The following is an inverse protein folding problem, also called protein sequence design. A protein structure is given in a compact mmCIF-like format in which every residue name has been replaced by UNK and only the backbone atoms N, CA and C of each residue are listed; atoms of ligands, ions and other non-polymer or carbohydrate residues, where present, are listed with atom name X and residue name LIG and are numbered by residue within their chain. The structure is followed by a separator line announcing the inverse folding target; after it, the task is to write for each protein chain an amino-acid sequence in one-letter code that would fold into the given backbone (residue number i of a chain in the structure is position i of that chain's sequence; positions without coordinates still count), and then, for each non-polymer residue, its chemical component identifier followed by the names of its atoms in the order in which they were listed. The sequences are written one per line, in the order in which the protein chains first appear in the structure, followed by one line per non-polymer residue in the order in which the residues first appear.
data_IF_326516107954
#
_entry.id   IF_326516107954
#
_cell.length_a   1.000
_cell.length_b   1.000
_cell.length_c   1.000
_cell.angle_alpha   90.00
_cell.angle_beta   90.00
_cell.angle_gamma   90.00
#
_symmetry.space_group_name_H-M   'P 1'
#
loop_
_entity.id
_entity.type
_entity.pdbx_description
1 polymer ?
#
# COMPACT_ATOMS: atom_id res chain seq x y z
N UNK A 1 -21.02 16.68 3.87
CA UNK A 1 -20.51 16.49 2.65
C UNK A 1 -19.18 16.42 2.71
N UNK A 2 -18.30 14.85 3.47
CA UNK A 2 -16.72 15.10 3.45
C UNK A 2 -16.15 14.64 1.82
N UNK A 3 -15.47 15.69 1.99
CA UNK A 3 -14.35 15.33 0.35
C UNK A 3 -12.54 15.67 1.20
N UNK A 4 -12.62 14.37 1.14
CA UNK A 4 -10.84 14.17 1.79
C UNK A 4 -9.64 13.20 1.37
N UNK A 5 -9.11 13.80 1.12
CA UNK A 5 -7.51 12.38 0.79
C UNK A 5 -6.77 12.16 1.48
N UNK A 6 -6.44 11.16 1.49
CA UNK A 6 -5.89 10.53 2.89
C UNK A 6 -4.63 9.45 2.12
N UNK A 7 -3.56 9.73 2.06
CA UNK A 7 -2.40 8.61 1.89
C UNK A 7 -1.79 8.25 3.20
N UNK A 8 -2.02 6.59 2.88
CA UNK A 8 -1.27 5.47 4.30
C UNK A 8 -0.16 4.69 3.93
N UNK A 9 0.28 4.07 4.45
CA UNK A 9 1.86 3.49 4.04
C UNK A 9 1.48 2.49 5.68
N UNK A 10 2.58 0.94 4.80
CA UNK A 10 2.40 -0.33 5.64
C UNK A 10 1.21 -0.41 6.42
N UNK A 11 0.00 -0.58 5.59
CA UNK A 11 -1.32 -1.01 6.09
C UNK A 11 -1.86 -0.14 6.91
N UNK A 12 -1.35 0.89 7.28
CA UNK A 12 -2.26 2.28 7.99
C UNK A 12 -1.26 2.19 9.21
N UNK A 13 0.01 1.78 9.27
CA UNK A 13 0.99 1.82 10.24
C UNK A 13 1.52 3.79 10.66
N UNK A 14 1.22 3.89 8.65
CA UNK A 14 1.49 5.30 9.30
C UNK A 14 0.49 6.12 8.26
N UNK A 15 -0.22 7.34 8.03
CA UNK A 15 -1.13 7.67 7.38
C UNK A 15 -0.55 9.83 7.23
N UNK A 16 -1.34 9.90 6.50
CA UNK A 16 -1.37 11.27 6.44
C UNK A 16 -3.11 11.93 5.58
N UNK A 17 -3.34 13.01 6.10
CA UNK A 17 -4.40 13.74 5.59
C UNK A 17 -3.65 14.93 4.88
N UNK A 18 -4.13 15.68 3.49
CA UNK A 18 -3.94 16.68 3.27
C UNK A 18 -4.63 17.89 4.15
N UNK A 19 -3.87 19.01 4.70
CA UNK A 19 -4.04 19.97 5.38
C UNK A 19 -5.54 20.65 4.81
N UNK A 20 -4.87 20.95 4.13
CA UNK A 20 -6.38 21.56 3.00
C UNK A 20 -6.61 21.00 1.50
N UNK A 21 -7.77 20.70 1.16
CA UNK A 21 -8.25 19.75 0.30
C UNK A 21 -8.09 20.39 -0.96
N UNK A 22 -7.41 19.47 -1.88
CA UNK A 22 -6.83 19.91 -3.55
C UNK A 22 -8.43 20.80 -4.01
N UNK A 23 -8.11 21.43 -4.72
CA UNK A 23 -9.26 21.86 -5.58
C UNK A 23 -9.55 21.53 -6.68
N UNK A 24 -8.69 20.15 -6.58
CA UNK A 24 -9.31 19.27 -7.69
C UNK A 24 -8.66 17.81 -7.87
N UNK A 25 -9.17 16.88 -8.05
CA UNK A 25 -7.96 15.40 -8.18
C UNK A 25 -8.74 14.63 -9.41
N UNK A 26 -7.74 14.93 -10.08
CA UNK A 26 -7.90 14.15 -11.38
C UNK A 26 -7.35 12.53 -11.55
N UNK A 27 -8.62 11.67 -12.32
CA UNK A 27 -8.07 10.43 -12.07
C UNK A 27 -7.88 9.91 -14.44
N UNK A 28 -7.17 9.62 -14.32
CA UNK A 28 -7.31 9.17 -15.44
C UNK A 28 -7.14 7.61 -16.07
N UNK A 29 -8.08 7.45 -16.44
CA UNK A 29 -7.82 5.69 -17.02
C UNK A 29 -8.17 5.63 -18.48
N UNK A 30 -6.97 5.02 -19.26
CA UNK A 30 -6.14 4.89 -20.43
C UNK A 30 -6.42 3.78 -21.06
N UNK A 31 -7.43 3.09 -22.16
CA UNK A 31 -6.84 2.21 -22.87
C UNK A 31 -5.97 1.77 -23.69
N UNK A 32 -5.49 0.97 -23.70
CA UNK A 32 -4.58 0.10 -24.64
C UNK A 32 -4.78 -0.52 -25.56
N UNK A 33 -3.91 -0.49 -26.79
CA UNK A 33 -4.74 -0.63 -28.24
C UNK A 33 -3.40 -0.55 -28.59
N UNK A 34 -3.54 -1.54 -29.87
CA UNK A 34 -2.24 -1.71 -31.31
C UNK A 34 -3.32 -1.38 -33.30
N UNK A 35 -3.03 -0.92 -33.43
CA UNK A 35 -3.50 -0.39 -35.26
C UNK A 35 -2.39 -1.35 -35.43
N UNK A 36 -2.96 -2.08 -36.51
CA UNK A 36 -2.29 -2.68 -37.61
C UNK A 36 -2.58 -2.65 -38.90
N UNK A 37 -1.86 -2.16 -40.28
CA UNK A 37 -2.88 -2.14 -41.51
C UNK A 37 -2.46 -3.64 -42.08
N UNK A 38 -3.82 -4.59 -42.46
CA UNK A 38 -3.54 -5.60 -42.77
C UNK A 38 -3.99 -5.40 -44.58
N UNK A 39 -2.97 -6.41 -45.10
CA UNK A 39 -3.53 -6.29 -46.56
C UNK A 39 -5.09 -6.78 -46.72
N UNK A 40 -5.73 -6.23 -47.42
CA UNK A 40 -7.10 -6.95 -47.77
C UNK A 40 -8.56 -6.46 -46.54
N UNK A 41 -8.01 -6.09 -45.37
CA UNK A 41 -8.86 -6.20 -44.44
C UNK A 41 -8.93 -4.58 -44.03
N UNK A 42 -7.66 -3.86 -44.14
CA UNK A 42 -7.82 -2.42 -43.78
C UNK A 42 -6.99 -2.04 -42.45
N UNK A 43 -7.27 -1.35 -41.80
CA UNK A 43 -6.50 -0.92 -40.76
C UNK A 43 -7.93 -2.08 -39.23
N UNK A 44 -6.76 -2.80 -38.73
CA UNK A 44 -7.33 -3.22 -37.74
C UNK A 44 -6.81 -2.87 -36.29
N UNK A 45 -7.90 -2.90 -35.35
CA UNK A 45 -7.51 -2.21 -33.95
C UNK A 45 -7.57 -3.15 -32.85
N UNK A 46 -6.30 -3.85 -32.15
CA UNK A 46 -6.29 -4.60 -30.85
C UNK A 46 -6.94 -4.15 -29.66
N UNK A 47 -7.32 -4.60 -29.05
CA UNK A 47 -7.45 -3.75 -27.72
C UNK A 47 -6.62 -4.43 -27.40
N UNK A 48 -6.48 -4.54 -26.18
CA UNK A 48 -5.02 -4.82 -25.11
C UNK A 48 -6.23 -4.78 -23.51
N UNK A 49 -5.23 -4.83 -22.37
CA UNK A 49 -5.69 -4.74 -21.19
C UNK A 49 -5.52 -3.21 -21.12
N UNK A 50 -6.37 -2.28 -20.49
CA UNK A 50 -6.41 -1.18 -20.07
C UNK A 50 -4.86 -0.55 -19.32
N UNK A 51 -4.74 0.51 -19.71
CA UNK A 51 -3.60 1.22 -18.35
C UNK A 51 -3.27 1.15 -17.21
N UNK A 52 -2.74 1.28 -16.11
CA UNK A 52 -3.20 1.30 -15.17
C UNK A 52 -3.57 2.69 -14.45
N UNK A 53 -4.56 2.98 -13.89
CA UNK A 53 -5.12 4.26 -13.38
C UNK A 53 -4.03 5.22 -13.08
N UNK A 54 -3.86 6.43 -13.58
CA UNK A 54 -3.18 7.54 -13.06
C UNK A 54 -4.12 8.53 -12.26
N UNK A 55 -3.17 9.65 -10.92
CA UNK A 55 -4.04 10.12 -10.18
C UNK A 55 -3.20 11.48 -10.27
N UNK A 56 -3.56 12.46 -10.27
CA UNK A 56 -3.17 13.49 -10.20
C UNK A 56 -3.72 14.54 -9.21
N UNK A 57 -2.74 15.69 -8.34
CA UNK A 57 -3.65 16.39 -8.08
C UNK A 57 -2.52 17.36 -7.10
N UNK A 58 -2.90 19.11 -6.72
CA UNK A 58 -1.86 20.32 -6.30
C UNK A 58 -2.35 20.62 -5.09
N UNK A 59 -2.09 21.21 -4.38
CA UNK A 59 -2.34 21.86 -3.27
C UNK A 59 -0.97 22.45 -2.91
N UNK A 60 -1.29 22.90 -1.26
CA UNK A 60 -0.62 24.10 -0.27
C UNK A 60 -0.63 22.79 0.81
N UNK A 61 0.63 22.78 1.78
CA UNK A 61 0.71 22.49 2.85
C UNK A 61 0.98 24.47 3.35
N UNK A 62 0.37 24.94 3.92
CA UNK A 62 0.02 25.94 4.85
C UNK A 62 1.10 26.21 5.93
N UNK A 63 2.17 26.91 6.17
CA UNK A 63 2.71 27.55 7.55
C UNK A 63 2.08 27.92 8.51
N UNK A 64 0.84 28.62 8.61
CA UNK A 64 0.12 28.64 9.59
C UNK A 64 -1.39 28.54 9.80
N UNK A 65 -1.79 27.99 10.82
CA UNK A 65 -3.22 27.70 10.92
C UNK A 65 -4.31 28.42 10.43
N UNK A 66 -5.02 28.10 9.06
CA UNK A 66 -5.80 28.63 8.16
C UNK A 66 -7.29 27.78 8.33
N UNK A 67 -8.31 28.88 8.46
CA UNK A 67 -9.70 28.35 8.35
C UNK A 67 -9.85 27.53 7.18
N UNK A 68 -8.89 27.38 5.94
CA UNK A 68 -8.81 26.10 5.15
C UNK A 68 -8.39 24.89 5.46
N UNK A 69 -8.36 25.13 6.35
CA UNK A 69 -7.93 23.68 7.15
C UNK A 69 -8.83 22.73 6.93
N UNK A 70 -9.38 21.47 6.50
CA UNK A 70 -9.64 21.21 6.91
C UNK A 70 -9.88 20.36 8.48
N UNK A 71 -11.05 21.09 9.28
CA UNK A 71 -11.75 20.79 9.96
C UNK A 71 -12.34 19.27 10.44
N UNK A 72 -11.25 18.54 10.70
CA UNK A 72 -11.32 17.35 10.84
C UNK A 72 -12.37 17.12 12.18
N UNK A 73 -13.22 16.99 12.44
CA UNK A 73 -14.45 16.81 13.71
C UNK A 73 -13.91 17.92 14.55
N UNK A 74 -14.88 19.09 14.37
CA UNK A 74 -14.56 20.30 15.26
C UNK A 74 -15.01 19.84 16.97
N UNK A 75 -15.56 18.79 17.17
CA UNK A 75 -16.00 17.83 18.19
C UNK A 75 -14.14 17.42 19.24
N UNK A 76 -13.43 17.20 18.47
CA UNK A 76 -12.01 16.89 19.20
C UNK A 76 -10.93 17.71 18.94
N UNK A 77 -10.84 18.71 19.73
CA UNK A 77 -9.66 19.51 19.65
C UNK A 77 -8.61 19.19 19.87
N UNK A 78 -8.19 17.63 20.22
CA UNK A 78 -7.08 17.05 20.53
C UNK A 78 -6.63 16.73 19.02
N UNK A 79 -7.87 16.16 18.21
CA UNK A 79 -7.36 15.47 17.15
C UNK A 79 -6.24 16.48 15.95
N UNK A 80 -7.12 17.99 16.11
CA UNK A 80 -6.44 18.82 15.36
C UNK A 80 -4.98 19.45 15.37
N UNK A 81 -4.63 19.54 16.99
CA UNK A 81 -2.95 19.40 17.25
C UNK A 81 -2.44 18.65 16.36
N UNK A 82 -3.22 17.45 16.17
CA UNK A 82 -1.95 16.16 16.14
C UNK A 82 -2.16 16.10 14.34
N UNK A 83 -2.77 16.72 13.65
CA UNK A 83 -2.91 16.82 12.48
C UNK A 83 -2.33 18.36 11.65
N UNK A 84 -1.96 19.51 12.63
CA UNK A 84 -0.97 20.28 11.96
C UNK A 84 -0.02 19.69 12.10
N UNK A 85 1.09 19.91 11.20
CA UNK A 85 2.54 19.59 10.81
C UNK A 85 3.29 20.93 10.48
N UNK A 86 4.53 21.26 10.52
CA UNK A 86 5.34 22.02 9.86
C UNK A 86 5.18 21.46 8.46
N UNK A 87 4.55 22.16 7.31
CA UNK A 87 4.55 21.96 6.04
C UNK A 87 5.86 21.25 5.52
N UNK A 88 7.27 21.67 5.99
CA UNK A 88 8.57 20.65 5.26
C UNK A 88 8.11 19.07 6.37
N UNK A 89 7.34 18.64 7.22
CA UNK A 89 7.39 17.39 7.65
C UNK A 89 6.76 16.53 6.74
N UNK A 90 5.26 17.56 5.98
CA UNK A 90 4.71 16.53 4.81
C UNK A 90 5.65 15.88 3.46
N UNK A 91 6.15 16.85 3.28
CA UNK A 91 7.39 16.58 1.89
C UNK A 91 8.32 15.61 2.64
N UNK A 92 8.62 15.77 3.68
CA UNK A 92 9.52 14.67 4.45
C UNK A 92 9.35 13.36 4.12
N UNK A 93 7.72 13.23 4.79
CA UNK A 93 6.69 12.33 4.50
C UNK A 93 6.66 11.18 3.55
N UNK A 94 6.51 12.17 2.49
CA UNK A 94 5.86 11.61 1.07
C UNK A 94 7.31 11.33 0.23
N UNK A 95 8.62 12.26 0.67
CA UNK A 95 9.34 11.64 -0.06
C UNK A 95 10.39 10.37 0.61
N UNK A 96 10.50 10.22 1.73
CA UNK A 96 10.54 8.87 2.43
C UNK A 96 9.41 7.50 2.00
N UNK A 97 7.69 8.10 2.03
CA UNK A 97 7.55 6.74 0.99
C UNK A 97 7.88 6.47 -0.40
N UNK A 98 7.95 7.25 -0.97
CA UNK A 98 8.86 7.36 -2.11
C UNK A 98 10.38 6.82 -2.25
N UNK A 99 10.91 7.17 -1.37
CA UNK A 99 12.02 6.03 -1.24
C UNK A 99 12.48 4.87 -1.12
N UNK A 100 10.95 4.31 -0.64
CA UNK A 100 11.05 2.91 0.22
C UNK A 100 10.60 2.51 -1.13
N UNK A 101 10.41 2.51 -2.55
CA UNK A 101 9.81 1.32 -3.36
C UNK A 101 8.97 0.80 -3.00
N UNK A 102 8.22 1.31 -2.38
CA UNK A 102 6.91 0.28 -2.03
C UNK A 102 5.32 1.44 -2.13
N UNK A 103 4.29 0.28 -2.59
CA UNK A 103 2.60 1.15 -2.65
C UNK A 103 2.46 1.87 -1.78
N UNK A 104 1.79 3.17 -1.67
CA UNK A 104 0.92 3.86 -0.54
C UNK A 104 -0.30 3.41 -0.67
N UNK A 105 -1.23 3.36 0.11
CA UNK A 105 -2.28 3.09 -0.01
C UNK A 105 -3.22 4.75 -0.03
N UNK A 106 -3.92 5.14 -1.48
CA UNK A 106 -4.94 6.53 -1.74
C UNK A 106 -6.02 5.93 -1.30
N UNK A 107 -6.71 6.51 -0.15
CA UNK A 107 -8.15 6.68 -0.13
C UNK A 107 -8.50 8.14 -0.18
N UNK A 108 -9.65 8.68 -1.07
CA UNK A 108 -10.07 9.53 -1.64
C UNK A 108 -11.80 9.32 -1.48
N UNK A 109 -12.71 9.95 -0.83
CA UNK A 109 -14.19 10.14 -0.51
C UNK A 109 -14.56 11.53 -0.83
N UNK A 110 -15.51 11.38 -1.47
CA UNK A 110 -16.52 12.64 -2.01
C UNK A 110 -18.11 11.90 -1.63
N UNK A 111 -19.02 12.80 -1.64
CA UNK A 111 -20.04 12.88 -1.27
C UNK A 111 -21.23 11.36 -2.10
N UNK A 112 -20.51 11.45 -3.06
CA UNK A 112 -21.23 9.95 -3.95
C UNK A 112 -20.47 8.84 -4.10
N UNK A 113 -19.12 9.07 -3.91
CA UNK A 113 -18.26 7.86 -4.21
C UNK A 113 -16.61 7.90 -3.32
N UNK A 114 -16.39 6.58 -3.20
CA UNK A 114 -15.44 6.40 -2.50
C UNK A 114 -14.31 5.29 -3.12
N UNK A 115 -12.73 6.40 -3.83
CA UNK A 115 -11.70 4.97 -4.28
C UNK A 115 -10.91 5.10 -2.80
N UNK A 116 -10.38 3.05 -3.06
CA UNK A 116 -9.78 3.02 -2.04
C UNK A 116 -8.34 1.95 -2.83
N UNK A 117 -7.09 2.58 -3.22
CA UNK A 117 -6.56 1.44 -4.39
C UNK A 117 -4.83 2.12 -3.69
N UNK A 118 -4.20 1.15 -3.70
CA UNK A 118 -2.83 1.05 -3.83
C UNK A 118 -2.15 1.88 -4.50
N UNK A 119 -1.37 2.78 -4.72
CA UNK A 119 -0.69 2.85 -5.99
C UNK A 119 0.63 3.30 -5.88
N UNK A 120 1.52 3.65 -6.58
CA UNK A 120 3.38 3.92 -6.51
C UNK A 120 3.24 5.84 -7.03
N UNK A 121 3.90 6.22 -5.59
CA UNK A 121 4.26 7.73 -6.04
C UNK A 121 4.99 7.79 -7.06
N UNK A 122 4.65 8.59 -8.38
CA UNK A 122 5.32 8.33 -9.80
C UNK A 122 6.37 9.81 -9.74
N UNK A 123 5.73 10.92 -9.65
CA UNK A 123 6.22 12.53 -8.92
C UNK A 123 5.79 12.95 -7.90
N UNK A 124 6.18 13.85 -7.51
CA UNK A 124 6.01 14.77 -6.08
C UNK A 124 7.15 16.18 -6.53
N UNK A 125 6.31 17.00 -6.59
CA UNK A 125 6.91 18.36 -7.20
C UNK A 125 6.83 19.68 -5.97
N UNK A 126 7.38 20.26 -5.36
CA UNK A 126 7.39 21.39 -4.25
C UNK A 126 8.14 21.89 -4.47
N UNK A 127 7.37 23.21 -3.84
CA UNK A 127 7.88 24.58 -3.80
C UNK A 127 7.29 25.84 -3.00
N UNK A 128 8.89 26.37 -2.15
CA UNK A 128 8.08 27.80 -1.42
C UNK A 128 8.18 28.99 -2.50
N UNK A 129 7.40 29.82 -2.31
CA UNK A 129 7.40 31.06 -2.77
C UNK A 129 7.16 32.10 -2.10
N UNK A 130 8.25 33.01 -1.96
CA UNK A 130 9.10 34.41 -1.23
C UNK A 130 7.83 35.59 -1.32
N UNK A 131 6.37 35.24 -1.42
CA UNK A 131 5.07 35.86 -1.31
C UNK A 131 4.04 35.20 0.08
N UNK A 132 5.04 34.05 0.31
CA UNK A 132 3.87 33.07 0.62
C UNK A 132 4.96 32.10 2.04
N UNK A 133 5.71 33.26 2.47
CA UNK A 133 6.70 32.17 3.24
C UNK A 133 6.52 30.98 4.75
N UNK A 134 6.87 30.10 3.82
CA UNK A 134 6.74 29.35 5.06
C UNK A 134 5.47 27.86 4.14
N UNK A 135 4.59 28.68 3.27
CA UNK A 135 3.80 27.71 2.85
C UNK A 135 4.37 26.96 1.74
N UNK A 136 3.80 25.64 1.81
CA UNK A 136 4.41 24.62 0.32
C UNK A 136 3.80 24.46 -0.14
N UNK A 137 3.58 25.01 -1.62
CA UNK A 137 2.83 23.99 -2.85
C UNK A 137 3.47 23.03 -3.57
N UNK A 138 3.04 22.04 -3.58
CA UNK A 138 2.90 20.72 -4.13
C UNK A 138 1.73 20.19 -5.30
N UNK A 139 2.47 19.53 -5.89
CA UNK A 139 1.88 18.43 -7.08
C UNK A 139 2.44 17.12 -7.21
N UNK A 140 1.24 16.39 -6.93
CA UNK A 140 1.47 15.10 -6.59
C UNK A 140 0.83 14.13 -7.98
N UNK A 141 2.19 13.41 -8.41
CA UNK A 141 1.39 12.07 -9.66
C UNK A 141 1.36 10.98 -9.07
N UNK A 142 0.24 10.21 -8.84
CA UNK A 142 0.02 8.82 -8.46
C UNK A 142 -0.30 7.87 -9.29
N UNK A 143 0.32 6.66 -9.78
CA UNK A 143 -0.62 5.57 -10.42
C UNK A 143 -0.61 4.48 -9.92
N UNK A 144 -1.79 3.75 -10.26
CA UNK A 144 -2.34 2.52 -10.04
C UNK A 144 -1.59 1.38 -9.32
N UNK A 145 -1.14 1.09 -8.33
CA UNK A 145 -0.04 -0.38 -8.21
C UNK A 145 -1.05 -1.72 -8.00
N UNK A 146 -0.87 -2.80 -8.62
CA UNK A 146 -1.62 -3.80 -9.10
C UNK A 146 -0.30 -4.97 -8.29
N UNK A 147 -0.86 -5.72 -6.77
CA UNK A 147 0.03 -6.65 -6.68
C UNK A 147 -0.14 -8.14 -7.01
N UNK A 148 1.29 -8.32 -7.87
CA UNK A 148 1.61 -9.52 -8.58
C UNK A 148 2.64 -10.61 -7.92
N UNK A 149 2.24 -11.21 -7.88
CA UNK A 149 3.07 -12.37 -7.07
C UNK A 149 3.27 -13.08 -8.50
N UNK A 150 4.94 -13.81 -8.40
CA UNK A 150 5.33 -15.03 -9.74
C UNK A 150 4.42 -15.85 -9.24
N UNK A 151 3.64 -16.67 -9.97
CA UNK A 151 3.37 -18.28 -10.21
C UNK A 151 4.41 -18.95 -10.53
N UNK A 152 4.41 -19.60 -9.04
CA UNK A 152 5.73 -20.95 -9.48
C UNK A 152 4.84 -21.76 -10.12
N UNK A 153 5.49 -21.79 -11.39
CA UNK A 153 5.06 -23.39 -12.56
C UNK A 153 5.65 -24.50 -11.64
N UNK A 154 5.04 -24.88 -11.46
CA UNK A 154 5.18 -26.73 -10.94
C UNK A 154 5.12 -27.55 -12.46
N UNK A 155 6.27 -27.87 -13.23
CA UNK A 155 5.99 -28.61 -14.54
C UNK A 155 5.02 -29.88 -13.71
N UNK A 156 4.41 -30.27 -14.62
CA UNK A 156 3.19 -31.62 -14.19
C UNK A 156 4.66 -32.56 -14.58
N UNK A 157 4.52 -33.37 -13.73
CA UNK A 157 5.55 -34.79 -13.80
C UNK A 157 4.45 -35.78 -15.09
N UNK A 158 4.33 -35.77 -16.04
CA UNK A 158 3.95 -37.35 -16.42
C UNK A 158 3.34 -38.37 -15.35
N UNK A 159 2.43 -38.43 -15.29
CA UNK A 159 2.39 -39.76 -14.15
C UNK A 159 1.11 -40.50 -15.13
N UNK A 160 1.07 -41.45 -15.42
CA UNK A 160 0.03 -42.01 -16.48
C UNK A 160 -0.75 -42.36 -14.77
N UNK A 161 -1.92 -41.83 -14.74
CA UNK A 161 -3.06 -42.41 -13.77
C UNK A 161 -3.75 -41.57 -13.27
N UNK A 162 -5.04 -41.92 -13.57
CA UNK A 162 -6.27 -41.54 -12.79
C UNK A 162 -6.49 -40.25 -11.84
N UNK A 163 -7.65 -39.18 -11.71
CA UNK A 163 -8.06 -38.53 -10.85
C UNK A 163 -7.69 -37.20 -10.93
N UNK A 164 -8.52 -36.29 -11.43
CA UNK A 164 -8.74 -34.84 -11.13
C UNK A 164 -8.62 -34.30 -9.89
N UNK A 165 -7.15 -33.95 -9.19
CA UNK A 165 -7.40 -33.14 -8.25
C UNK A 165 -6.68 -31.63 -8.42
N UNK A 166 -7.72 -31.03 -9.00
CA UNK A 166 -7.30 -29.64 -8.84
C UNK A 166 -7.35 -29.05 -7.75
N UNK A 167 -6.21 -28.75 -7.48
CA UNK A 167 -5.53 -28.50 -6.07
C UNK A 167 -5.54 -27.26 -6.34
N UNK A 168 -7.04 -26.13 -6.08
CA UNK A 168 -7.14 -24.37 -6.06
C UNK A 168 -6.22 -23.91 -4.97
N UNK A 169 -4.99 -23.60 -5.19
CA UNK A 169 -3.64 -22.91 -4.62
C UNK A 169 -4.24 -21.57 -4.47
N UNK A 170 -5.13 -21.24 -2.97
CA UNK A 170 -5.63 -20.29 -2.87
C UNK A 170 -4.41 -18.69 -3.55
N UNK A 171 -4.82 -18.12 -3.67
CA UNK A 171 -3.84 -17.12 -4.58
C UNK A 171 -3.67 -15.94 -3.19
N UNK A 172 -2.63 -16.41 -1.83
CA UNK A 172 -2.48 -15.16 -0.94
C UNK A 172 -2.93 -13.89 -1.06
N UNK A 173 -3.64 -13.16 -0.52
CA UNK A 173 -3.96 -12.26 -0.21
C UNK A 173 -2.93 -10.94 -0.46
N UNK A 174 -2.82 -9.80 -1.08
CA UNK A 174 -1.67 -8.95 -1.37
C UNK A 174 -1.55 -8.19 0.00
N UNK A 175 -0.39 -8.33 1.12
CA UNK A 175 -0.57 -7.98 2.09
C UNK A 175 0.69 -6.51 1.78
N UNK A 176 -0.02 -5.35 1.86
CA UNK A 176 0.86 -3.95 2.32
C UNK A 176 1.78 -4.00 3.33
N UNK A 177 1.51 -4.54 4.24
CA UNK A 177 2.45 -5.03 5.57
C UNK A 177 3.90 -5.39 5.52
N UNK A 178 4.97 -4.37 5.80
CA UNK A 178 5.85 -4.78 6.20
C UNK A 178 6.00 -5.95 7.28
N UNK A 179 6.46 -6.84 7.01
CA UNK A 179 6.46 -8.07 7.94
C UNK A 179 8.38 -7.36 8.76
N UNK A 180 8.13 -7.52 10.09
CA UNK A 180 9.06 -7.52 10.72
C UNK A 180 9.81 -8.36 11.17
N UNK A 181 11.32 -8.34 10.81
CA UNK A 181 12.28 -9.18 10.70
C UNK A 181 12.54 -10.09 11.55
N UNK A 182 11.95 -9.94 12.94
CA UNK A 182 11.80 -10.85 13.95
C UNK A 182 10.96 -10.16 14.98
N UNK A 183 10.43 -11.32 15.89
CA UNK A 183 9.33 -11.02 16.68
C UNK A 183 9.55 -11.89 17.84
N UNK A 184 9.17 -11.24 18.97
CA UNK A 184 9.12 -11.72 20.61
C UNK A 184 8.27 -12.14 21.16
N UNK A 185 8.37 -13.69 21.29
CA UNK A 185 7.24 -14.11 22.02
C UNK A 185 6.74 -13.24 23.53
N UNK A 186 5.46 -13.77 23.15
CA UNK A 186 4.59 -12.98 24.51
C UNK A 186 4.24 -14.21 25.36
N UNK A 187 3.68 -14.47 26.15
CA UNK A 187 2.99 -14.99 26.68
C UNK A 187 1.78 -15.71 26.11
N UNK A 188 1.65 -16.92 25.62
CA UNK A 188 0.72 -18.25 25.24
C UNK A 188 0.53 -17.86 23.51
N UNK A 189 2.20 -17.33 23.16
CA UNK A 189 2.25 -17.38 21.86
C UNK A 189 2.94 -18.88 21.67
N UNK A 190 2.70 -19.39 20.37
CA UNK A 190 3.04 -20.19 19.85
C UNK A 190 3.92 -20.54 18.38
N UNK A 191 4.70 -21.02 18.11
CA UNK A 191 5.42 -21.16 16.64
C UNK A 191 4.20 -21.10 15.79
N UNK A 192 2.89 -21.51 15.75
CA UNK A 192 1.67 -21.59 14.80
C UNK A 192 1.07 -20.19 15.19
N UNK A 193 1.15 -19.82 16.10
CA UNK A 193 0.25 -18.50 16.22
C UNK A 193 1.39 -16.99 15.80
N UNK A 194 2.50 -17.53 15.84
CA UNK A 194 3.43 -16.37 15.14
C UNK A 194 3.53 -16.78 13.84
N UNK A 195 3.16 -17.91 13.18
CA UNK A 195 3.27 -18.42 11.85
C UNK A 195 1.85 -17.83 10.84
N UNK A 196 0.61 -17.63 12.07
CA UNK A 196 -0.68 -17.45 11.29
C UNK A 196 -0.58 -16.08 11.23
N UNK A 197 0.26 -15.26 12.23
CA UNK A 197 0.12 -13.72 12.50
C UNK A 197 0.96 -13.21 11.32
N UNK A 198 2.24 -13.51 11.15
CA UNK A 198 3.07 -12.61 10.25
C UNK A 198 3.30 -13.27 8.91
N UNK A 199 3.57 -14.96 8.54
CA UNK A 199 3.35 -15.33 7.70
C UNK A 199 1.52 -15.49 7.02
N UNK A 200 0.75 -15.15 8.34
CA UNK A 200 -0.37 -15.33 7.31
C UNK A 200 -1.23 -16.77 7.00
N UNK A 201 0.28 -18.20 7.23
CA UNK A 201 -0.23 -19.27 7.64
C UNK A 201 0.11 -20.00 8.90
N UNK A 202 -0.73 -20.52 9.63
CA UNK A 202 -0.30 -21.25 10.76
C UNK A 202 0.57 -22.21 10.88
N UNK A 203 -0.01 -23.36 8.94
CA UNK A 203 1.03 -24.23 9.41
C UNK A 203 2.43 -24.58 8.49
N UNK A 204 3.07 -23.03 8.52
CA UNK A 204 4.42 -22.80 8.35
C UNK A 204 5.17 -22.24 9.49
N UNK A 205 4.35 -22.53 10.23
CA UNK A 205 5.23 -22.71 11.96
C UNK A 205 6.37 -23.84 11.68
N UNK A 206 6.75 -24.95 11.33
CA UNK A 206 7.61 -25.39 10.72
C UNK A 206 8.72 -25.04 10.11
N UNK A 207 8.67 -24.11 9.16
CA UNK A 207 9.67 -22.98 8.24
C UNK A 207 10.36 -22.35 9.62
N UNK A 208 9.52 -21.67 10.76
CA UNK A 208 10.04 -20.76 11.51
C UNK A 208 10.89 -21.84 12.84
N UNK A 209 10.64 -23.01 12.75
CA UNK A 209 11.13 -23.61 13.88
C UNK A 209 12.68 -24.04 13.17
N UNK A 210 12.51 -24.46 12.00
CA UNK A 210 14.08 -24.86 11.02
C UNK A 210 14.88 -23.47 10.96
N UNK A 211 14.23 -22.22 10.90
CA UNK A 211 14.91 -21.19 11.01
C UNK A 211 15.81 -20.96 12.13
N UNK A 212 15.31 -20.76 13.12
CA UNK A 212 15.59 -20.69 14.36
C UNK A 212 16.09 -21.50 14.90
N UNK A 213 16.29 -22.76 14.53
CA UNK A 213 17.31 -24.23 15.00
C UNK A 213 16.18 -24.60 16.85
N UNK A 214 14.99 -24.45 16.28
CA UNK A 214 14.13 -24.82 17.87
C UNK A 214 14.17 -26.25 17.48
N UNK A 215 14.17 -27.03 18.50
CA UNK A 215 14.51 -28.48 18.50
C UNK A 215 12.81 -28.82 19.15
N UNK A 216 12.62 -30.04 18.80
CA UNK A 216 10.81 -30.44 18.69
C UNK A 216 10.41 -30.33 20.42
N UNK A 217 11.58 -30.96 21.24
CA UNK A 217 11.54 -31.21 22.43
C UNK A 217 11.12 -29.23 23.16
N UNK A 218 11.65 -28.52 22.38
CA UNK A 218 11.41 -27.09 22.93
C UNK A 218 9.85 -26.41 22.59
N UNK A 219 9.24 -26.98 21.60
CA UNK A 219 8.25 -26.41 21.23
C UNK A 219 7.21 -26.23 22.72
N UNK A 220 6.73 -27.21 23.07
CA UNK A 220 6.04 -27.18 24.10
C UNK A 220 6.57 -26.15 25.31
N UNK A 221 7.81 -25.87 25.18
CA UNK A 221 8.04 -25.11 26.52
C UNK A 221 9.07 -23.54 25.88
N UNK A 222 8.32 -22.87 24.88
CA UNK A 222 9.19 -21.81 24.13
C UNK A 222 9.27 -20.54 25.59
N UNK A 223 10.18 -19.82 25.61
CA UNK A 223 10.82 -19.20 26.64
C UNK A 223 9.87 -18.36 26.32
N UNK A 224 9.49 -16.77 27.03
CA UNK A 224 8.49 -15.89 26.43
C UNK A 224 9.66 -14.77 27.04
N UNK A 225 9.64 -13.91 25.77
CA UNK A 225 10.39 -13.54 25.57
C UNK A 225 11.86 -13.93 24.63
N UNK A 226 11.43 -15.03 23.18
CA UNK A 226 12.46 -15.54 23.10
C UNK A 226 12.20 -14.50 22.02
N UNK A 227 12.95 -14.18 20.96
CA UNK A 227 12.92 -13.80 19.84
C UNK A 227 13.12 -14.47 18.58
N UNK A 228 11.98 -14.71 17.95
CA UNK A 228 12.18 -15.46 16.07
C UNK A 228 12.27 -14.34 15.34
N UNK A 229 13.14 -15.16 14.33
CA UNK A 229 13.64 -14.60 13.00
C UNK A 229 12.36 -15.01 12.01
N UNK A 230 11.91 -14.41 11.34
CA UNK A 230 11.22 -14.64 10.50
C UNK A 230 11.64 -14.44 9.22
N UNK A 231 10.81 -15.23 8.19
CA UNK A 231 11.92 -15.34 6.77
C UNK A 231 11.51 -13.95 5.79
#
# INVERSE_FOLDING_TARGET
VEYYIQLSYNNRSEYMFFPVTPESIEFSDSGDGSSFNVSALGEINVIKSPKLREVSFSGIFPADYSPYHLNYDARHPAIQKQFYRDPYEYVKKVIRWMQTGRPVRLFFSSARYTINMAVSIESFDWKETAGTVGDIQYDIKLKQFIFYAAKKVVPLKDSKDNAASKTKTKASRPNEKIQPKTVTLKAGDSLWSVAKAHLGDGSRWKELQKLNGIKDAQLKKLPIGLVIKLP
#
